data_IF_809582845007
#
_entry.id   IF_809582845007
#
_cell.length_a   1.000
_cell.length_b   1.000
_cell.length_c   1.000
_cell.angle_alpha   90.00
_cell.angle_beta   90.00
_cell.angle_gamma   90.00
#
_symmetry.space_group_name_H-M   'P 1'
#
loop_
_entity.id
_entity.type
_entity.pdbx_description
1 polymer ?
#
# COMPACT_ATOMS: atom_id res chain seq x y z
N UNK A 1 19.74 18.59 0.84
CA UNK A 1 19.17 19.00 1.44
C UNK A 1 17.45 18.73 0.14
N UNK A 2 16.35 18.73 0.94
CA UNK A 2 15.20 17.73 0.50
C UNK A 2 14.32 18.88 -0.64
N UNK A 3 14.54 18.00 -1.53
CA UNK A 3 13.91 18.90 -3.35
C UNK A 3 12.63 17.70 -3.15
N UNK A 4 11.60 18.81 -2.98
CA UNK A 4 10.38 18.18 -2.92
C UNK A 4 9.83 18.29 -4.28
N UNK A 5 10.08 18.96 -5.46
CA UNK A 5 9.94 18.86 -6.88
C UNK A 5 10.00 17.53 -7.50
N UNK A 6 11.09 17.03 -7.27
CA UNK A 6 11.44 15.65 -7.90
C UNK A 6 11.41 14.51 -6.57
N UNK A 7 10.64 13.20 -7.37
CA UNK A 7 10.61 12.01 -6.55
C UNK A 7 11.76 12.00 -6.19
N UNK A 8 12.22 11.51 -4.98
CA UNK A 8 13.80 10.76 -4.50
C UNK A 8 13.56 9.37 -5.22
N UNK A 9 14.78 8.86 -5.65
CA UNK A 9 14.32 7.19 -5.95
C UNK A 9 15.72 6.54 -5.24
N UNK A 10 16.33 7.12 -4.00
CA UNK A 10 17.21 6.27 -2.98
C UNK A 10 16.76 4.90 -2.09
N UNK A 11 17.03 3.77 -2.19
CA UNK A 11 16.67 2.68 -1.47
C UNK A 11 16.37 2.94 -0.14
N UNK A 12 15.55 2.66 0.45
CA UNK A 12 15.35 2.39 2.06
C UNK A 12 16.48 1.39 2.76
N UNK A 13 17.34 1.70 3.83
CA UNK A 13 17.46 0.92 4.62
C UNK A 13 17.11 -0.74 5.00
N UNK A 14 15.58 -0.54 5.33
CA UNK A 14 14.93 -1.94 4.86
C UNK A 14 14.84 -2.80 3.71
N UNK A 15 15.48 -2.42 2.85
CA UNK A 15 15.54 -2.70 0.95
C UNK A 15 16.47 -3.72 1.32
N UNK A 16 17.61 -3.20 1.94
CA UNK A 16 18.77 -4.08 2.29
C UNK A 16 18.39 -5.61 2.63
N UNK A 17 18.90 -6.45 1.17
CA UNK A 17 18.96 -7.68 1.92
C UNK A 17 19.61 -8.53 3.55
N UNK A 18 20.78 -7.64 3.12
CA UNK A 18 21.63 -7.91 4.59
C UNK A 18 21.21 -7.35 6.01
N UNK A 19 20.24 -6.86 6.18
CA UNK A 19 19.68 -6.05 7.51
C UNK A 19 19.17 -7.48 7.92
N UNK A 20 19.49 -7.56 9.23
CA UNK A 20 19.14 -8.76 10.06
C UNK A 20 17.71 -8.68 10.60
N UNK A 21 16.94 -9.70 10.68
CA UNK A 21 15.61 -9.77 11.16
C UNK A 21 15.48 -9.14 11.48
N UNK A 22 16.13 -8.68 12.87
CA UNK A 22 15.21 -8.24 14.38
C UNK A 22 14.75 -6.65 14.12
N UNK A 23 15.98 -6.43 13.14
CA UNK A 23 16.39 -4.97 12.94
C UNK A 23 15.13 -4.73 11.98
N UNK A 24 14.86 -5.28 10.92
CA UNK A 24 13.93 -4.86 9.70
C UNK A 24 12.26 -5.07 10.30
N UNK A 25 12.05 -6.57 11.21
CA UNK A 25 11.30 -6.33 12.50
C UNK A 25 10.65 -5.73 12.89
N UNK A 26 11.44 -4.49 13.64
CA UNK A 26 11.37 -3.23 14.35
C UNK A 26 10.89 -2.63 13.52
N UNK A 27 11.31 -2.11 12.27
CA UNK A 27 11.11 -1.42 11.20
C UNK A 27 9.74 -1.59 11.05
N UNK A 28 9.61 -2.64 11.02
CA UNK A 28 8.28 -2.86 10.00
C UNK A 28 7.08 -2.84 11.38
N UNK A 29 7.50 -3.14 12.38
CA UNK A 29 6.15 -2.95 13.66
C UNK A 29 5.95 -0.87 14.11
N UNK A 30 7.34 -0.59 13.93
CA UNK A 30 7.12 1.12 14.29
C UNK A 30 6.35 1.67 12.60
N UNK A 31 6.75 1.30 11.11
CA UNK A 31 5.86 1.63 10.34
C UNK A 31 4.76 1.65 10.35
N UNK A 32 4.08 0.05 10.76
CA UNK A 32 2.89 0.00 11.26
C UNK A 32 2.17 0.23 12.50
N UNK A 33 3.01 0.56 13.20
CA UNK A 33 1.90 1.62 14.23
C UNK A 33 2.07 2.94 13.96
N UNK A 34 2.70 3.53 13.12
CA UNK A 34 2.64 5.09 12.71
C UNK A 34 1.37 5.03 11.87
N UNK A 35 1.49 4.30 10.55
CA UNK A 35 0.30 4.03 9.68
C UNK A 35 -1.10 3.78 10.52
N UNK A 36 -1.17 3.01 11.43
CA UNK A 36 -2.28 3.00 12.34
C UNK A 36 -2.76 4.17 12.93
N UNK A 37 -1.92 4.54 13.53
CA UNK A 37 -2.18 5.94 14.63
C UNK A 37 -2.20 7.31 13.67
N UNK A 38 -1.57 7.39 12.35
CA UNK A 38 -1.66 8.55 11.43
C UNK A 38 -3.32 8.09 10.46
N UNK A 39 -4.17 6.91 10.61
CA UNK A 39 -5.10 6.89 10.19
C UNK A 39 -5.10 6.52 9.12
N UNK A 40 -3.87 5.81 8.19
CA UNK A 40 -3.98 5.02 7.34
C UNK A 40 -4.37 4.28 6.88
N UNK A 41 -4.23 2.91 7.87
CA UNK A 41 -5.56 1.77 7.62
C UNK A 41 -6.82 1.74 7.65
N UNK A 42 -7.53 3.29 8.71
CA UNK A 42 -9.17 3.54 8.67
C UNK A 42 -9.18 4.26 6.76
N UNK A 43 -8.09 4.77 6.10
CA UNK A 43 -8.58 5.45 5.21
C UNK A 43 -8.63 4.26 4.33
N UNK A 44 -8.08 3.20 4.04
CA UNK A 44 -8.19 2.30 2.59
C UNK A 44 -9.43 1.56 3.23
N UNK A 45 -9.79 1.29 4.54
CA UNK A 45 -10.59 0.51 4.78
C UNK A 45 -12.15 1.22 4.29
N UNK A 46 -12.45 2.55 4.52
CA UNK A 46 -13.34 3.58 3.96
C UNK A 46 -13.59 3.78 2.49
N UNK A 47 -12.02 3.44 2.09
CA UNK A 47 -12.35 3.06 0.56
C UNK A 47 -13.18 2.10 0.09
N UNK A 48 -12.56 1.06 0.41
CA UNK A 48 -12.90 -0.52 0.54
C UNK A 48 -14.23 -0.67 0.55
N UNK A 49 -15.00 -0.01 1.68
CA UNK A 49 -16.24 -0.05 2.56
C UNK A 49 -17.81 0.33 1.40
N UNK A 50 -16.93 1.99 0.56
CA UNK A 50 -17.67 2.43 0.20
C UNK A 50 -17.85 1.46 -1.24
N UNK A 51 -17.13 1.12 -1.90
CA UNK A 51 -16.64 -0.14 -2.89
C UNK A 51 -17.94 -1.17 -2.95
N UNK A 52 -17.37 -1.64 -1.99
CA UNK A 52 -18.19 -2.82 -1.63
C UNK A 52 -19.74 -2.85 -0.99
N UNK A 53 -20.33 -1.18 -0.54
CA UNK A 53 -21.46 -0.98 -0.10
C UNK A 53 -22.59 -1.70 -1.41
N UNK A 54 -22.86 -1.72 -2.11
CA UNK A 54 -23.48 -1.92 -3.04
C UNK A 54 -23.86 -3.39 -3.50
N UNK A 55 -22.52 -3.97 -3.44
CA UNK A 55 -22.19 -5.59 -3.70
C UNK A 55 -23.11 -6.70 -3.05
N UNK A 56 -24.41 -6.13 -2.78
CA UNK A 56 -25.59 -7.16 -2.14
C UNK A 56 -25.16 -8.66 -1.53
N UNK A 57 -23.60 -8.91 -0.74
CA UNK A 57 -23.46 -10.00 -0.64
C UNK A 57 -22.81 -10.87 -1.14
N UNK A 58 -22.84 -10.48 -2.88
CA UNK A 58 -21.83 -11.21 -3.34
C UNK A 58 -20.29 -11.69 -2.87
N UNK A 59 -19.82 -12.28 -3.48
CA UNK A 59 -18.60 -12.57 -3.14
C UNK A 59 -17.36 -11.50 -3.50
N UNK A 60 -16.76 -11.48 -2.73
CA UNK A 60 -15.55 -10.00 -3.03
C UNK A 60 -13.61 -10.63 -3.24
N UNK A 61 -13.05 -10.65 -3.17
CA UNK A 61 -11.72 -10.75 -3.45
C UNK A 61 -11.22 -9.64 -3.50
N UNK A 62 -10.80 -9.24 -2.08
CA UNK A 62 -9.22 -8.12 -2.29
C UNK A 62 -7.92 -8.35 -2.29
N UNK A 63 -7.30 -8.07 -3.10
CA UNK A 63 -5.58 -8.27 -2.78
C UNK A 63 -5.25 -6.97 -2.50
N UNK A 64 -4.49 -7.59 -1.58
CA UNK A 64 -3.25 -6.25 -1.51
C UNK A 64 -1.59 -6.43 -1.93
N UNK A 65 -1.44 -5.78 -2.97
CA UNK A 65 -0.39 -5.87 -3.53
C UNK A 65 0.72 -5.15 -2.49
N UNK A 66 2.08 -5.48 -2.32
CA UNK A 66 2.78 -5.31 -1.51
C UNK A 66 2.67 -5.22 0.37
N UNK A 67 2.12 -6.36 0.34
CA UNK A 67 1.35 -6.75 1.67
C UNK A 67 2.09 -6.66 3.12
N UNK A 68 3.84 -6.90 3.10
CA UNK A 68 4.26 -6.57 4.33
C UNK A 68 3.98 -7.83 5.14
N UNK A 69 3.88 -7.68 6.53
CA UNK A 69 3.65 -8.93 7.22
C UNK A 69 2.08 -8.81 7.45
N UNK A 70 1.36 -8.27 6.63
CA UNK A 70 -0.16 -8.79 6.40
C UNK A 70 -1.13 -7.99 7.52
N UNK A 71 -0.19 -6.52 8.03
CA UNK A 71 -0.93 -5.81 8.72
C UNK A 71 -2.48 -4.69 8.55
N UNK A 72 -2.10 -4.94 6.94
CA UNK A 72 -3.48 -3.92 6.91
C UNK A 72 -4.46 -5.16 6.01
N UNK A 73 -4.29 -6.46 6.09
CA UNK A 73 -5.80 -7.17 5.97
C UNK A 73 -5.79 -7.68 7.22
N UNK A 74 -5.28 -8.12 8.36
CA UNK A 74 -5.89 -8.58 9.23
C UNK A 74 -6.94 -7.20 9.85
N UNK A 75 -6.29 -6.03 9.66
CA UNK A 75 -6.84 -4.88 10.03
C UNK A 75 -8.60 -4.80 9.25
N UNK A 76 -8.32 -5.28 8.07
CA UNK A 76 -9.59 -5.68 6.66
C UNK A 76 -10.26 -6.12 7.26
N UNK A 77 -9.77 -7.86 7.82
CA UNK A 77 -10.68 -8.92 8.36
C UNK A 77 -11.57 -8.67 9.42
N UNK A 78 -10.62 -8.00 10.36
CA UNK A 78 -11.11 -7.22 11.52
C UNK A 78 -12.43 -6.46 11.48
N UNK A 79 -12.56 -5.84 10.46
CA UNK A 79 -13.41 -4.43 10.35
C UNK A 79 -14.43 -4.45 9.19
N UNK A 80 -14.50 -5.49 8.12
CA UNK A 80 -15.31 -5.97 7.59
C UNK A 80 -15.60 -7.30 7.64
N UNK A 81 -17.08 -7.06 7.79
CA UNK A 81 -17.90 -8.82 8.06
C UNK A 81 -18.58 -9.42 7.18
N UNK A 82 -18.68 -10.62 7.52
CA UNK A 82 -19.56 -11.60 6.47
C UNK A 82 -18.27 -12.13 5.78
N UNK A 83 -18.70 -13.34 5.47
CA UNK A 83 -17.97 -15.21 4.77
C UNK A 83 -17.63 -14.80 3.70
N UNK A 84 -18.37 -13.80 2.97
CA UNK A 84 -18.47 -13.50 1.23
C UNK A 84 -17.18 -12.73 1.07
N UNK A 85 -15.98 -12.12 1.81
CA UNK A 85 -14.58 -11.19 1.49
C UNK A 85 -14.15 -12.12 1.58
N UNK A 86 -12.80 -11.94 1.03
CA UNK A 86 -11.48 -12.76 0.67
C UNK A 86 -10.51 -11.94 0.76
N UNK A 87 -9.32 -12.09 1.76
CA UNK A 87 -7.91 -11.19 1.69
C UNK A 87 -7.27 -12.39 1.25
N UNK A 88 -6.38 -11.51 0.05
CA UNK A 88 -4.68 -11.97 -0.36
C UNK A 88 -4.48 -11.03 -0.57
N UNK A 89 -2.84 -11.61 0.79
CA UNK A 89 -1.76 -10.50 0.52
C UNK A 89 -0.90 -11.36 -0.49
N UNK A 90 0.03 -10.50 -1.12
CA UNK A 90 1.13 -10.72 -2.14
C UNK A 90 2.51 -10.15 -2.07
N UNK A 91 2.98 -10.53 -1.84
CA UNK A 91 4.34 -9.86 -1.77
C UNK A 91 5.91 -10.53 -1.76
N UNK A 92 6.64 -9.93 -2.65
CA UNK A 92 7.74 -10.55 -2.99
C UNK A 92 9.03 -11.03 -2.30
N UNK A 93 9.07 -11.12 -0.74
CA UNK A 93 9.60 -11.19 0.28
C UNK A 93 8.91 -12.21 0.87
N UNK A 94 9.72 -13.49 0.63
CA UNK A 94 9.05 -14.53 1.64
C UNK A 94 9.16 -14.77 2.83
N UNK A 95 10.33 -13.53 3.71
CA UNK A 95 10.57 -13.17 5.18
C UNK A 95 9.01 -12.53 5.11
N UNK A 96 8.63 -11.78 4.73
CA UNK A 96 7.65 -10.66 4.97
C UNK A 96 6.30 -11.69 4.68
N UNK A 97 6.15 -12.64 3.90
CA UNK A 97 4.76 -13.47 3.88
C UNK A 97 4.89 -14.86 4.49
N UNK A 98 5.74 -15.30 5.19
CA UNK A 98 6.23 -15.86 6.54
C UNK A 98 5.94 -14.96 7.77
N UNK A 99 6.43 -14.44 7.66
CA UNK A 99 6.07 -13.22 9.21
C UNK A 99 4.49 -12.82 9.02
N UNK A 100 3.39 -12.56 8.05
CA UNK A 100 2.62 -12.55 7.85
C UNK A 100 1.53 -13.50 8.10
N UNK A 101 1.83 -14.79 7.59
CA UNK A 101 1.34 -15.98 8.16
C UNK A 101 1.15 -16.30 9.34
N UNK A 102 2.28 -16.68 9.93
CA UNK A 102 2.22 -16.44 11.52
C UNK A 102 1.90 -15.82 12.08
N UNK A 103 1.72 -13.90 11.71
CA UNK A 103 0.93 -13.02 12.70
C UNK A 103 -0.81 -12.99 12.03
N UNK A 104 -1.21 -14.12 11.38
CA UNK A 104 -2.83 -13.88 10.92
C UNK A 104 -3.11 -15.66 11.14
N UNK A 105 -2.39 -16.77 12.40
CA UNK A 105 -3.01 -17.84 12.35
C UNK A 105 -4.03 -17.40 12.89
N UNK A 106 -5.06 -18.84 12.41
CA UNK A 106 -6.87 -18.39 12.89
C UNK A 106 -7.09 -17.81 12.05
N UNK A 107 -7.25 -16.83 11.24
CA UNK A 107 -7.95 -15.83 10.08
C UNK A 107 -8.52 -17.01 8.84
N UNK A 108 -9.31 -17.67 8.58
CA UNK A 108 -10.00 -18.26 7.96
C UNK A 108 -10.23 -17.70 6.49
N UNK A 109 -10.69 -15.97 6.57
CA UNK A 109 -10.41 -15.52 5.03
C UNK A 109 -9.14 -14.60 4.52
N UNK A 110 -8.16 -14.81 5.08
CA UNK A 110 -6.75 -14.24 5.00
C UNK A 110 -6.14 -15.32 4.43
N UNK A 111 -5.53 -14.81 3.16
CA UNK A 111 -4.37 -16.16 2.82
C UNK A 111 -3.04 -15.07 2.60
N UNK A 112 -1.94 -15.33 2.01
CA UNK A 112 -0.62 -15.10 1.56
C UNK A 112 0.02 -15.96 0.63
N UNK A 113 0.51 -15.00 -0.49
CA UNK A 113 1.31 -15.73 -1.61
C UNK A 113 2.67 -15.01 -1.60
N UNK A 114 3.39 -15.69 -1.68
CA UNK A 114 4.85 -14.87 -2.34
C UNK A 114 4.77 -15.16 -3.91
N UNK A 115 5.01 -14.26 -4.51
CA UNK A 115 5.01 -14.18 -5.50
C UNK A 115 5.57 -12.33 -6.52
N UNK A 116 6.08 -12.21 -7.53
CA UNK A 116 6.22 -11.10 -8.24
C UNK A 116 4.82 -10.98 -8.60
N UNK A 117 4.40 -9.91 -8.34
CA UNK A 117 2.81 -9.62 -8.91
C UNK A 117 2.92 -9.45 -10.31
N UNK A 118 3.85 -8.82 -11.06
CA UNK A 118 3.89 -8.33 -12.58
C UNK A 118 3.67 -9.95 -13.29
N UNK A 119 4.58 -10.93 -12.78
CA UNK A 119 4.43 -12.48 -12.89
C UNK A 119 3.20 -13.02 -13.17
N UNK A 120 1.94 -12.93 -12.32
CA UNK A 120 0.78 -13.78 -12.04
C UNK A 120 0.22 -13.19 -13.28
N UNK A 121 0.17 -14.55 -13.92
CA UNK A 121 -1.14 -14.80 -14.73
C UNK A 121 -2.69 -14.57 -14.58
N UNK A 122 -2.96 -13.45 -15.34
CA UNK A 122 -4.18 -12.89 -15.45
C UNK A 122 -5.44 -13.86 -16.00
N UNK A 123 -4.98 -14.65 -16.23
CA UNK A 123 -6.11 -15.71 -16.81
C UNK A 123 -6.58 -16.61 -15.77
N UNK A 124 -5.99 -16.60 -15.16
CA UNK A 124 -5.86 -17.95 -13.77
C UNK A 124 -6.39 -17.09 -12.45
N UNK A 125 -5.95 -15.62 -12.10
CA UNK A 125 -5.86 -15.46 -10.75
C UNK A 125 -6.46 -13.65 -11.47
N UNK A 126 -7.34 -13.49 -10.17
CA UNK A 126 -8.33 -11.87 -10.86
C UNK A 126 -8.66 -11.73 -9.25
N UNK A 127 -8.92 -10.28 -9.11
CA UNK A 127 -9.68 -10.01 -7.82
C UNK A 127 -10.59 -8.97 -8.07
N UNK A 128 -11.28 -8.55 -7.41
CA UNK A 128 -12.46 -7.40 -7.32
C UNK A 128 -11.81 -6.28 -6.83
N UNK A 129 -11.01 -5.90 -5.95
CA UNK A 129 -10.47 -4.73 -5.31
C UNK A 129 -8.79 -5.28 -5.00
N UNK A 130 -7.95 -4.89 -5.73
CA UNK A 130 -6.48 -4.55 -5.36
C UNK A 130 -6.29 -3.36 -4.95
N UNK A 131 -5.42 -3.63 -3.61
CA UNK A 131 -4.99 -2.18 -3.12
C UNK A 131 -3.62 -2.15 -2.79
N UNK A 132 -2.91 -1.47 -2.98
CA UNK A 132 -1.37 -1.40 -1.89
C UNK A 132 -1.38 -0.26 -1.43
N UNK A 133 -0.67 -0.20 -0.57
CA UNK A 133 -0.71 0.56 1.38
C UNK A 133 1.04 0.77 1.23
N UNK A 134 1.81 1.98 1.08
CA UNK A 134 2.94 2.72 1.58
C UNK A 134 3.93 1.57 0.45
N UNK A 135 3.82 1.28 -0.69
CA UNK A 135 4.30 0.48 -1.67
C UNK A 135 4.70 0.85 -2.59
N UNK A 136 4.07 2.02 -3.46
CA UNK A 136 4.43 2.41 -4.77
C UNK A 136 5.49 3.55 -4.89
N UNK A 137 5.46 4.02 -3.30
CA UNK A 137 7.16 5.24 -3.58
C UNK A 137 8.19 4.01 -3.65
N UNK A 138 8.49 3.10 -3.38
CA UNK A 138 9.22 2.20 -3.38
C UNK A 138 9.97 2.58 -5.17
N UNK A 139 9.12 2.56 -6.32
CA UNK A 139 9.57 2.27 -7.73
C UNK A 139 9.71 3.47 -7.83
N UNK A 140 10.19 3.33 -9.33
CA UNK A 140 10.21 4.18 -10.62
C UNK A 140 8.54 4.68 -11.05
N UNK A 141 8.99 6.11 -11.75
CA UNK A 141 7.81 6.20 -12.03
C UNK A 141 7.13 5.30 -13.35
N UNK A 142 8.15 4.58 -14.28
CA UNK A 142 8.01 3.89 -15.39
C UNK A 142 7.39 2.20 -14.76
N UNK A 143 7.95 2.05 -13.46
CA UNK A 143 7.87 0.85 -13.05
C UNK A 143 6.32 1.28 -12.31
N UNK A 144 5.66 1.97 -12.08
CA UNK A 144 4.36 2.60 -11.44
C UNK A 144 3.73 2.39 -12.22
N UNK A 145 3.82 2.86 -13.34
CA UNK A 145 2.77 2.50 -14.53
C UNK A 145 2.70 0.87 -15.32
N UNK A 146 3.81 0.47 -15.17
CA UNK A 146 3.60 -0.79 -15.38
C UNK A 146 2.90 -1.76 -14.53
N UNK A 147 3.34 -1.41 -13.08
CA UNK A 147 2.52 -2.10 -12.02
C UNK A 147 0.77 -1.66 -12.06
N UNK A 148 0.46 -0.49 -12.32
CA UNK A 148 -0.84 0.21 -12.82
C UNK A 148 -1.33 -0.17 -13.92
N UNK A 149 -0.48 -0.56 -14.90
CA UNK A 149 -1.44 -1.60 -16.26
C UNK A 149 -1.57 -2.68 -15.68
N UNK A 150 -1.13 -3.93 -14.98
CA UNK A 150 -0.98 -4.93 -14.29
C UNK A 150 -2.47 -5.22 -13.31
N UNK A 151 -2.30 -4.03 -12.47
CA UNK A 151 -3.27 -4.09 -11.28
C UNK A 151 -4.52 -4.02 -12.10
N UNK A 152 -5.12 -2.95 -13.60
CA UNK A 152 -5.70 -2.75 -14.39
C UNK A 152 -6.45 -4.70 -14.65
N UNK A 153 -5.32 -5.01 -15.35
CA UNK A 153 -5.64 -6.45 -15.82
C UNK A 153 -6.16 -7.30 -14.50
N UNK A 154 -5.52 -7.15 -13.48
CA UNK A 154 -6.15 -8.08 -12.17
C UNK A 154 -7.92 -7.44 -11.59
N UNK A 155 -8.07 -6.20 -11.65
CA UNK A 155 -8.87 -6.06 -10.43
C UNK A 155 -10.22 -6.17 -11.36
N UNK A 156 -11.31 -6.22 -11.15
CA UNK A 156 -12.46 -6.14 -11.85
C UNK A 156 -13.82 -4.66 -11.08
N UNK A 157 -13.19 -4.55 -10.19
CA UNK A 157 -14.21 -3.29 -9.76
C UNK A 157 -12.58 -1.76 -9.60
N UNK A 158 -12.31 -1.93 -9.15
CA UNK A 158 -11.44 -1.03 -8.55
C UNK A 158 -9.53 -1.49 -8.21
N UNK A 159 -8.73 -0.56 -7.90
CA UNK A 159 -7.82 -0.16 -7.71
C UNK A 159 -8.00 0.92 -6.48
N UNK A 160 -7.18 0.54 -5.31
CA UNK A 160 -7.20 1.84 -4.29
C UNK A 160 -5.21 2.05 -3.54
N UNK A 161 -4.92 2.80 -3.66
CA UNK A 161 -4.17 3.51 -4.04
C UNK A 161 -3.57 4.03 -2.45
N UNK A 162 -2.95 4.13 -1.34
CA UNK A 162 -2.84 4.38 -0.47
C UNK A 162 -1.23 4.88 0.42
N UNK A 163 -0.89 5.89 -0.28
CA UNK A 163 0.74 6.45 -0.24
C UNK A 163 0.97 7.69 0.11
N UNK A 164 1.85 8.21 0.66
CA UNK A 164 2.21 9.26 1.26
C UNK A 164 2.16 10.57 0.03
N UNK A 165 2.32 11.92 0.74
CA UNK A 165 2.55 13.27 0.25
C UNK A 165 3.66 13.74 0.49
N UNK A 166 4.00 13.93 -0.97
CA UNK A 166 5.84 14.26 -0.97
C UNK A 166 5.39 15.78 -0.50
N UNK A 167 5.89 15.71 0.90
CA UNK A 167 5.72 17.64 1.40
C UNK A 167 6.80 17.95 2.12
N UNK A 168 7.23 19.34 1.84
CA UNK A 168 7.41 19.96 2.89
C UNK A 168 7.98 20.01 4.36
N UNK A 169 6.49 19.91 4.55
CA UNK A 169 6.06 20.08 5.61
C UNK A 169 6.06 19.06 6.29
N UNK A 170 5.32 17.82 6.06
CA UNK A 170 5.30 16.66 6.35
C UNK A 170 6.58 15.75 6.60
N UNK A 171 7.88 16.09 5.48
CA UNK A 171 9.27 15.95 5.87
C UNK A 171 9.90 16.57 7.60
N UNK A 172 9.47 18.10 7.12
CA UNK A 172 9.46 18.83 8.33
C UNK A 172 9.09 18.28 9.73
N UNK A 173 7.96 18.04 10.11
CA UNK A 173 7.20 17.44 11.05
C UNK A 173 7.91 16.07 11.00
N UNK A 174 7.68 14.91 10.41
CA UNK A 174 8.46 13.80 10.06
C UNK A 174 9.89 13.48 11.35
N UNK A 175 10.89 14.74 10.44
CA UNK A 175 12.02 15.10 10.98
C UNK A 175 11.93 15.43 12.15
N UNK A 176 11.30 16.08 12.73
CA UNK A 176 11.75 17.00 14.28
C UNK A 176 10.90 15.63 15.09
N UNK A 177 9.95 15.50 14.89
CA UNK A 177 8.77 14.55 15.70
C UNK A 177 8.96 13.03 15.69
N UNK A 178 9.01 12.62 14.33
CA UNK A 178 9.79 11.00 14.48
C UNK A 178 10.56 10.57 16.27
N UNK A 179 11.62 11.05 16.25
CA UNK A 179 12.01 10.83 17.71
C UNK A 179 11.56 10.46 18.75
N UNK A 180 10.24 11.23 18.86
CA UNK A 180 9.35 10.93 20.00
C UNK A 180 8.61 10.14 20.14
N UNK A 181 8.18 9.50 18.74
CA UNK A 181 7.65 8.01 18.21
C UNK A 181 8.13 7.08 17.66
N UNK A 182 9.12 7.09 17.03
CA UNK A 182 10.11 5.91 16.85
C UNK A 182 11.41 5.71 17.20
N UNK A 183 11.69 4.98 17.72
CA UNK A 183 12.96 4.40 18.48
C UNK A 183 14.15 3.88 17.75
N UNK A 184 13.22 2.88 16.96
CA UNK A 184 14.87 2.72 16.01
C UNK A 184 14.84 3.50 14.24
N UNK A 185 16.76 3.71 14.65
CA UNK A 185 17.24 4.94 13.68
C UNK A 185 16.83 4.36 12.11
N UNK A 186 16.96 2.51 11.97
CA UNK A 186 16.14 2.63 10.39
C UNK A 186 15.26 3.21 10.03
N UNK A 187 14.05 3.03 10.90
CA UNK A 187 12.24 3.35 10.69
C UNK A 187 12.32 4.83 10.72
N UNK A 188 13.06 5.71 11.19
CA UNK A 188 13.12 7.28 11.17
C UNK A 188 14.17 7.90 9.68
N UNK A 189 14.88 7.13 9.25
CA UNK A 189 15.88 7.00 8.42
C UNK A 189 14.96 6.61 6.98
N UNK A 190 14.45 6.16 7.05
CA UNK A 190 13.27 5.27 5.42
C UNK A 190 12.08 5.79 5.97
N UNK A 191 11.91 6.69 6.82
CA UNK A 191 10.41 7.11 7.16
C UNK A 191 10.74 8.90 6.43
N UNK A 192 11.98 9.29 6.26
CA UNK A 192 12.18 10.45 5.58
C UNK A 192 12.74 10.13 4.01
N UNK A 193 13.24 9.28 3.50
CA UNK A 193 13.42 8.55 2.23
C UNK A 193 12.04 8.43 1.57
N UNK A 194 11.06 7.81 2.06
CA UNK A 194 9.93 7.58 2.06
C UNK A 194 8.76 8.70 1.75
N UNK A 195 9.02 9.62 2.15
CA UNK A 195 8.42 10.93 2.28
C UNK A 195 8.68 11.68 1.48
N UNK A 196 10.48 11.69 0.60
CA UNK A 196 10.73 12.34 -0.17
C UNK A 196 10.92 11.12 -1.76
N UNK A 197 10.38 10.46 -1.26
CA UNK A 197 10.25 9.39 -2.78
C UNK A 197 8.62 9.50 -3.08
N UNK A 198 7.72 10.30 -2.39
CA UNK A 198 6.13 10.24 -2.32
C UNK A 198 5.69 10.64 -3.19
N UNK A 199 4.32 10.90 -3.30
CA UNK A 199 3.97 11.69 -4.40
C UNK A 199 2.78 13.11 -4.48
N UNK A 200 2.60 13.82 -5.43
CA UNK A 200 2.23 14.67 -5.32
C UNK A 200 0.93 14.40 -6.63
N UNK A 201 -0.29 15.12 -6.11
CA UNK A 201 -1.38 15.14 -6.92
C UNK A 201 -1.14 15.36 -8.59
N UNK A 202 -0.37 15.73 -8.93
CA UNK A 202 0.11 15.96 -10.33
C UNK A 202 0.67 14.34 -10.88
N UNK A 203 1.19 13.65 -10.35
CA UNK A 203 2.18 12.86 -10.26
C UNK A 203 0.90 11.85 -10.85
N UNK A 204 0.03 11.30 -9.94
CA UNK A 204 -1.25 10.62 -10.36
C UNK A 204 -2.05 10.85 -11.47
N UNK A 205 -1.76 12.27 -11.62
CA UNK A 205 -3.07 12.64 -13.01
C UNK A 205 -1.64 12.21 -14.22
N UNK A 206 -0.52 12.73 -14.13
CA UNK A 206 0.51 11.68 -15.26
C UNK A 206 0.48 10.17 -14.83
N UNK A 207 0.10 9.98 -14.68
CA UNK A 207 -0.30 8.03 -14.38
C UNK A 207 -1.40 8.04 -14.84
N UNK A 208 -2.43 8.16 -14.33
CA UNK A 208 -4.01 8.33 -14.58
C UNK A 208 -3.55 8.43 -16.73
N UNK A 209 -3.11 9.56 -17.10
CA UNK A 209 -3.41 9.52 -18.17
C UNK A 209 -2.29 8.66 -19.28
N UNK A 210 -1.55 8.13 -18.50
CA UNK A 210 -0.16 7.02 -18.79
C UNK A 210 -1.13 5.47 -19.18
N UNK A 211 -2.05 5.32 -18.38
CA UNK A 211 -2.86 4.05 -18.39
C UNK A 211 -4.01 3.82 -18.85
N UNK A 212 -3.97 5.42 -19.54
CA UNK A 212 -6.22 5.91 -20.31
C UNK A 212 -7.04 5.89 -19.28
N UNK A 213 -6.81 6.34 -18.25
CA UNK A 213 -7.66 6.55 -16.89
C UNK A 213 -8.35 8.38 -17.02
N UNK A 214 -9.69 8.41 -17.15
CA UNK A 214 -9.85 9.94 -16.87
C UNK A 214 -11.06 9.80 -15.81
N UNK A 215 -11.52 8.69 -15.14
CA UNK A 215 -12.44 8.96 -13.88
C UNK A 215 -11.75 8.57 -12.85
N UNK A 216 -10.41 8.75 -12.73
CA UNK A 216 -10.28 8.20 -10.91
C UNK A 216 -10.28 9.00 -9.68
N UNK A 217 -9.88 8.77 -8.97
CA UNK A 217 -10.31 9.72 -7.65
C UNK A 217 -9.19 9.63 -7.03
N UNK A 218 -8.73 11.00 -6.88
CA UNK A 218 -7.36 11.49 -6.18
C UNK A 218 -8.03 12.26 -4.96
N UNK A 219 -7.85 11.47 -3.51
CA UNK A 219 -8.42 12.41 -1.99
C UNK A 219 -7.22 12.54 -1.18
N UNK A 220 -6.72 13.91 -0.88
CA UNK A 220 -5.91 14.05 0.18
C UNK A 220 -6.81 14.15 1.70
N UNK A 221 -5.98 13.23 2.15
CA UNK A 221 -5.97 13.02 3.60
C UNK A 221 -5.15 13.59 4.75
N UNK A 222 -5.31 13.82 6.10
CA UNK A 222 -4.91 14.22 7.34
C UNK A 222 -3.63 13.51 7.41
N UNK A 223 -2.63 13.70 7.77
CA UNK A 223 -1.47 13.16 7.99
C UNK A 223 -0.11 12.49 6.36
N UNK A 224 -0.59 13.79 5.65
CA UNK A 224 -0.13 13.70 4.66
C UNK A 224 0.26 12.55 3.79
N UNK A 225 -1.48 12.24 3.29
CA UNK A 225 -1.93 11.19 2.17
C UNK A 225 -2.33 11.36 1.15
N UNK A 226 -2.61 10.61 0.56
CA UNK A 226 -3.56 10.41 -0.68
C UNK A 226 -4.16 8.45 -0.84
N UNK A 227 -5.32 8.56 -0.79
CA UNK A 227 -6.01 7.69 -1.19
C UNK A 227 -6.23 8.14 -2.54
N UNK A 228 -6.06 7.02 -3.28
CA UNK A 228 -6.29 7.35 -5.27
C UNK A 228 -6.66 5.89 -5.36
N UNK A 229 -8.26 6.53 -5.73
CA UNK A 229 -9.04 5.37 -6.24
C UNK A 229 -9.08 5.20 -7.83
N UNK A 230 -9.05 3.84 -8.63
CA UNK A 230 -8.59 3.84 -10.01
C UNK A 230 -9.76 3.09 -10.15
N UNK A 231 -11.23 3.07 -10.79
CA UNK A 231 -11.78 2.64 -11.11
C UNK A 231 -11.77 1.63 -12.31
N UNK A 232 -11.90 0.55 -12.76
CA UNK A 232 -11.57 -0.95 -13.95
C UNK A 232 -12.05 -1.02 -14.75
N UNK A 233 -13.29 -0.18 -14.46
CA UNK A 233 -15.20 -0.23 -15.85
C UNK A 233 -14.94 0.68 -15.62
N UNK A 234 -15.37 0.98 -17.15
CA UNK A 234 -15.85 2.05 -17.49
C UNK A 234 -17.51 2.04 -17.27
N UNK A 235 -18.10 2.77 -16.50
CA UNK A 235 -19.65 2.84 -16.19
C UNK A 235 -20.17 3.21 -17.26
#
# INVERSE_FOLDING_TARGET
MYKSQQRNCQPEWMDDPDTDTVTLQHAVDDITKINRLLGGFKFTLQAIKKLIKNNAGKPVTIVDAGCGDGAMLRYLDQHIQGDHVQFIGIDLSARSVKCAREKSEGLSRVRFRESDILNIDTSIFSCDILTSTLTMHHFKDEQIVTFLRKFKEMASMAIVINDLHRSRLAYGFFKYFSPIFIRHEISRHDGLISIAAAFKKADFKRYSLAIGVNNDLVIWKWSFRYIWIIPTHER
#
